data_IF_522273346934
#
_entry.id   IF_522273346934
#
_cell.length_a   1.000
_cell.length_b   1.000
_cell.length_c   1.000
_cell.angle_alpha   90.00
_cell.angle_beta   90.00
_cell.angle_gamma   90.00
#
_symmetry.space_group_name_H-M   'P 1'
#
loop_
_entity.id
_entity.type
_entity.pdbx_description
1 polymer ?
#
# COMPACT_ATOMS: atom_id res chain seq x y z
N UNK A 1 15.26 -3.94 23.90
CA UNK A 1 16.77 -3.33 23.84
C UNK A 1 16.54 -2.64 22.87
N UNK A 2 17.61 -1.04 22.89
CA UNK A 2 17.65 -0.45 22.18
C UNK A 2 18.90 0.33 22.00
N UNK A 3 19.99 0.06 21.03
CA UNK A 3 20.81 0.78 20.56
C UNK A 3 21.30 2.00 20.31
N UNK A 4 22.33 2.48 19.78
CA UNK A 4 22.13 4.46 19.28
C UNK A 4 22.51 3.98 17.34
N UNK A 5 21.91 4.09 16.91
CA UNK A 5 22.22 4.29 15.04
C UNK A 5 23.74 4.37 14.78
N UNK A 6 24.59 3.32 14.42
CA UNK A 6 26.01 3.83 14.34
C UNK A 6 26.13 3.80 12.64
N UNK A 7 27.24 4.32 12.22
CA UNK A 7 27.71 4.90 10.70
C UNK A 7 27.26 3.44 9.82
N UNK A 8 27.92 1.86 10.66
CA UNK A 8 27.85 0.89 9.78
C UNK A 8 26.81 -0.05 10.86
N UNK A 9 25.67 0.55 11.08
CA UNK A 9 24.87 -0.43 11.56
C UNK A 9 23.84 -1.01 9.88
N UNK A 10 23.62 -2.02 10.19
CA UNK A 10 22.61 -2.54 9.59
C UNK A 10 21.12 -2.25 9.63
N UNK A 11 20.17 -2.12 9.11
CA UNK A 11 18.91 -1.26 9.79
C UNK A 11 18.17 -2.76 9.58
N UNK A 12 17.06 -2.32 10.81
CA UNK A 12 16.31 -3.78 10.21
C UNK A 12 15.16 -3.39 9.38
N UNK A 13 14.06 -4.49 9.02
CA UNK A 13 13.84 -4.15 8.03
C UNK A 13 12.57 -3.27 8.11
N UNK A 14 12.16 -2.46 7.00
CA UNK A 14 11.86 -1.24 6.86
C UNK A 14 10.24 -1.18 5.39
N UNK A 15 10.05 -0.35 6.07
CA UNK A 15 8.77 -0.05 4.40
C UNK A 15 8.96 1.31 4.12
N UNK A 16 9.02 1.69 2.73
CA UNK A 16 9.40 2.77 2.36
C UNK A 16 8.19 3.75 2.74
N UNK A 17 8.18 5.04 2.73
CA UNK A 17 6.87 5.81 3.04
C UNK A 17 7.03 7.27 2.14
N UNK A 18 6.87 7.18 1.06
CA UNK A 18 6.54 7.75 -0.33
C UNK A 18 6.13 9.52 0.32
N UNK A 19 7.32 10.60 0.01
CA UNK A 19 6.90 12.07 0.28
C UNK A 19 6.10 12.43 -0.11
N UNK A 20 5.43 11.93 -0.61
CA UNK A 20 3.97 12.90 -1.30
C UNK A 20 3.14 12.75 -0.04
N UNK A 21 3.30 11.59 0.27
CA UNK A 21 2.13 11.33 1.10
C UNK A 21 1.91 12.66 2.46
N UNK A 22 2.87 13.26 2.77
CA UNK A 22 3.34 14.02 4.13
C UNK A 22 2.60 15.14 3.81
N UNK A 23 2.17 15.41 2.62
CA UNK A 23 1.53 16.62 2.51
C UNK A 23 -0.15 16.24 1.76
N UNK A 24 -0.68 15.05 2.04
CA UNK A 24 -1.69 14.82 1.79
C UNK A 24 -2.56 15.08 2.62
N UNK A 25 -4.02 15.66 2.67
CA UNK A 25 -5.19 15.44 3.79
C UNK A 25 -5.90 14.43 3.79
N UNK A 26 -5.28 13.23 4.36
CA UNK A 26 -6.27 11.95 4.73
C UNK A 26 -5.43 11.85 5.90
N UNK A 27 -6.04 10.84 6.00
CA UNK A 27 -6.23 10.60 7.79
C UNK A 27 -4.72 9.51 7.58
N UNK A 28 -4.19 9.33 9.02
CA UNK A 28 -2.71 8.58 9.30
C UNK A 28 -2.84 7.31 9.15
N UNK A 29 -4.22 6.79 9.23
CA UNK A 29 -4.24 5.48 8.66
C UNK A 29 -4.29 5.03 7.29
N UNK A 30 -5.21 6.00 6.49
CA UNK A 30 -5.02 5.68 5.35
C UNK A 30 -3.72 5.52 4.56
N UNK A 31 -2.50 6.49 5.21
CA UNK A 31 -1.47 6.90 4.44
C UNK A 31 -0.63 5.91 5.01
N UNK A 32 -0.77 4.98 6.35
CA UNK A 32 -0.62 3.72 6.66
C UNK A 32 -0.61 1.93 6.16
N UNK A 33 -2.14 2.76 5.61
CA UNK A 33 -2.72 1.47 4.71
C UNK A 33 -2.11 1.24 3.16
N UNK A 34 -2.01 2.91 2.95
CA UNK A 34 -1.48 3.14 1.13
C UNK A 34 0.17 2.26 0.90
N UNK A 35 0.94 2.40 2.35
CA UNK A 35 2.24 2.40 3.05
C UNK A 35 2.67 0.73 3.01
N UNK A 36 1.40 0.05 3.43
CA UNK A 36 1.70 -1.20 3.83
C UNK A 36 1.03 -2.33 2.29
N UNK A 37 0.32 -1.43 1.50
CA UNK A 37 -0.31 -2.21 0.32
C UNK A 37 0.98 -2.02 -0.64
N UNK A 38 1.82 -0.69 -0.85
CA UNK A 38 2.88 -0.35 -1.55
C UNK A 38 4.03 -1.59 -1.39
N UNK A 39 4.42 -1.81 0.17
CA UNK A 39 4.92 -2.46 0.54
C UNK A 39 5.07 -3.82 -0.32
N UNK A 40 3.97 -4.61 -0.21
CA UNK A 40 3.45 -5.45 -1.16
C UNK A 40 3.36 -5.82 -2.16
N UNK A 41 3.09 -4.67 -3.08
CA UNK A 41 3.06 -4.43 -4.61
C UNK A 41 4.37 -4.45 -4.91
N UNK A 42 5.56 -3.84 -4.13
CA UNK A 42 7.13 -3.56 -4.57
C UNK A 42 7.63 -4.95 -3.95
N UNK A 43 7.15 -6.15 -3.54
CA UNK A 43 7.83 -6.96 -3.18
C UNK A 43 7.20 -8.10 -4.72
N UNK A 44 5.69 -7.73 -4.90
CA UNK A 44 5.50 -8.61 -6.60
C UNK A 44 6.09 -7.86 -7.93
N UNK A 45 6.31 -6.73 -7.70
CA UNK A 45 6.88 -6.25 -9.16
C UNK A 45 8.04 -7.25 -9.56
N UNK A 46 8.69 -8.20 -8.70
CA UNK A 46 9.65 -9.14 -9.52
C UNK A 46 9.09 -10.54 -9.56
N UNK A 47 7.99 -10.59 -9.65
CA UNK A 47 7.20 -11.65 -10.62
C UNK A 47 6.14 -11.44 -11.33
N UNK A 48 6.18 -11.52 -12.35
CA UNK A 48 5.51 -11.66 -13.48
C UNK A 48 4.08 -12.16 -13.49
N UNK A 49 3.73 -12.98 -12.64
CA UNK A 49 2.51 -13.07 -12.33
C UNK A 49 1.41 -12.37 -11.59
N UNK A 50 2.10 -11.39 -10.98
CA UNK A 50 1.78 -10.50 -10.62
C UNK A 50 1.01 -9.41 -11.12
N UNK A 51 1.19 -9.28 -12.23
CA UNK A 51 0.90 -8.10 -13.52
C UNK A 51 0.09 -8.59 -14.53
N UNK A 52 -0.61 -7.63 -14.80
CA UNK A 52 -1.65 -7.29 -16.15
C UNK A 52 -1.03 -7.55 -17.19
N UNK A 53 -2.20 -7.29 -17.97
CA UNK A 53 -1.71 -7.46 -19.43
C UNK A 53 -0.96 -6.07 -19.92
N UNK A 54 -1.46 -5.19 -18.78
CA UNK A 54 -0.43 -3.88 -19.15
C UNK A 54 0.64 -3.81 -18.77
N UNK A 55 0.89 -4.44 -17.89
CA UNK A 55 2.14 -4.56 -17.22
C UNK A 55 2.25 -3.66 -15.49
N UNK A 56 0.64 -3.48 -15.34
CA UNK A 56 0.42 -3.04 -13.88
C UNK A 56 0.40 -3.81 -12.81
N UNK A 57 1.46 -3.89 -12.17
CA UNK A 57 1.18 -4.75 -10.70
C UNK A 57 0.32 -4.71 -9.62
N UNK A 58 -0.26 -5.33 -9.30
CA UNK A 58 -1.89 -6.00 -8.67
C UNK A 58 -1.27 -7.06 -7.26
N UNK A 59 -2.01 -6.65 -6.19
CA UNK A 59 -1.84 -7.21 -5.11
C UNK A 59 -3.42 -7.57 -4.65
N UNK A 60 -3.53 -8.69 -4.13
CA UNK A 60 -4.65 -9.29 -3.40
C UNK A 60 -4.70 -8.97 -1.57
N UNK A 61 -5.52 -8.30 -0.90
CA UNK A 61 -5.29 -8.94 0.53
C UNK A 61 -7.04 -8.70 1.00
N UNK A 62 -7.48 -9.13 1.65
CA UNK A 62 -8.59 -9.15 2.14
C UNK A 62 -8.44 -7.85 3.10
N UNK A 63 -9.72 -7.46 3.67
CA UNK A 63 -10.35 -6.85 4.26
C UNK A 63 -10.09 -6.99 6.18
N UNK A 64 -10.38 -8.42 6.34
CA UNK A 64 -9.91 -8.90 7.94
C UNK A 64 -8.34 -8.90 7.86
N UNK A 65 -7.20 -9.28 6.95
CA UNK A 65 -6.02 -9.57 6.68
C UNK A 65 -5.12 -7.84 7.11
N UNK A 66 -6.48 -6.74 6.69
CA UNK A 66 -5.40 -5.27 6.17
C UNK A 66 -5.68 -4.94 7.84
N UNK A 67 -7.01 -4.91 8.50
CA UNK A 67 -7.54 -4.78 9.99
C UNK A 67 -6.36 -5.31 10.85
N UNK A 68 -5.91 -6.36 10.53
CA UNK A 68 -5.15 -7.35 11.59
C UNK A 68 -3.45 -6.47 11.50
N UNK A 69 -3.08 -6.67 10.55
CA UNK A 69 -1.95 -5.66 10.05
C UNK A 69 -1.77 -4.37 10.83
N UNK A 70 -3.18 -3.39 10.37
CA UNK A 70 -3.07 -2.41 11.17
C UNK A 70 -3.32 -2.23 12.16
N UNK A 71 -3.81 -3.01 13.16
CA UNK A 71 -4.42 -3.21 14.47
C UNK A 71 -5.59 -2.49 14.12
N UNK A 72 -6.47 -2.30 13.68
CA UNK A 72 -7.87 -1.40 13.21
C UNK A 72 -9.02 -2.43 12.86
N UNK A 73 -9.92 -1.68 13.67
CA UNK A 73 -11.22 -2.51 12.97
C UNK A 73 -11.15 -2.73 11.44
N UNK A 74 -12.35 -3.60 11.05
CA UNK A 74 -12.59 -3.51 9.47
C UNK A 74 -13.31 -2.55 8.96
N UNK A 75 -14.53 -1.84 9.49
CA UNK A 75 -15.24 -0.71 9.35
C UNK A 75 -13.41 0.79 8.96
N UNK A 76 -12.84 0.56 9.92
CA UNK A 76 -11.81 1.65 9.57
C UNK A 76 -11.25 1.49 8.67
N UNK A 77 -10.49 0.33 8.15
CA UNK A 77 -9.76 -0.17 6.80
C UNK A 77 -11.12 0.41 5.74
N UNK A 78 -12.50 -0.20 5.79
CA UNK A 78 -13.40 0.54 4.35
C UNK A 78 -12.97 1.87 4.45
N UNK A 79 -13.05 2.64 5.31
CA UNK A 79 -12.95 4.04 5.28
C UNK A 79 -11.86 4.02 4.76
N UNK A 80 -10.43 3.95 5.71
CA UNK A 80 -9.42 4.19 4.76
C UNK A 80 -9.15 3.76 3.42
N UNK A 81 -9.84 2.73 2.54
CA UNK A 81 -9.80 2.29 1.57
C UNK A 81 -10.06 3.32 0.38
N UNK A 82 -11.43 3.67 0.94
CA UNK A 82 -12.46 4.14 0.47
C UNK A 82 -11.55 5.61 0.41
N UNK A 83 -10.87 6.18 0.99
CA UNK A 83 -10.06 7.44 0.98
C UNK A 83 -9.14 7.30 0.06
N UNK A 84 -8.39 6.29 -0.17
CA UNK A 84 -7.49 6.23 -0.66
C UNK A 84 -8.08 6.20 -2.52
N UNK A 85 -9.02 5.47 -2.73
CA UNK A 85 -9.90 5.24 -3.82
C UNK A 85 -10.17 6.53 -4.25
N UNK A 86 -10.57 7.20 -3.84
CA UNK A 86 -11.30 8.75 -4.01
C UNK A 86 -10.13 9.87 -3.93
N UNK A 87 -8.98 9.60 -4.31
CA UNK A 87 -8.39 9.92 -3.67
C UNK A 87 -6.86 9.97 -4.88
N UNK A 88 -8.23 8.21 -5.74
CA UNK A 88 -6.75 8.01 -7.07
C UNK A 88 -5.52 7.14 -6.39
N UNK A 89 -5.44 6.94 -5.04
CA UNK A 89 -4.07 6.29 -4.74
C UNK A 89 -4.04 4.65 -5.13
N UNK A 90 -5.25 4.47 -5.19
CA UNK A 90 -5.41 2.88 -5.18
C UNK A 90 -6.75 2.89 -6.06
N UNK A 91 -6.58 1.65 -7.08
CA UNK A 91 -7.70 1.31 -7.63
C UNK A 91 -8.17 -0.37 -7.74
N UNK A 92 -9.39 -0.41 -7.31
CA UNK A 92 -9.93 -1.95 -6.90
C UNK A 92 -10.33 -2.29 -7.98
N UNK A 93 -10.21 -3.78 -8.43
CA UNK A 93 -10.97 -4.18 -9.72
C UNK A 93 -10.93 -5.65 -9.34
N UNK A 94 -12.63 -5.78 -9.51
CA UNK A 94 -13.45 -7.02 -9.17
C UNK A 94 -13.26 -8.10 -10.17
N UNK A 95 -13.01 -9.63 -9.70
CA UNK A 95 -13.21 -10.32 -10.78
C UNK A 95 -13.97 -11.62 -10.99
N UNK A 96 -14.88 -11.08 -10.13
CA UNK A 96 -16.36 -11.63 -10.60
C UNK A 96 -17.05 -12.24 -9.07
N UNK A 97 -18.19 -12.92 -8.68
CA UNK A 97 -18.61 -13.74 -7.28
C UNK A 97 -17.32 -14.75 -6.77
N UNK A 98 -17.22 -14.25 -5.93
CA UNK A 98 -16.03 -15.30 -4.79
C UNK A 98 -14.81 -15.23 -5.38
N UNK A 99 -14.52 -14.32 -5.98
CA UNK A 99 -13.26 -14.14 -6.62
C UNK A 99 -12.38 -12.25 -5.30
N UNK A 100 -11.43 -12.32 -4.85
CA UNK A 100 -10.99 -11.52 -4.36
C UNK A 100 -10.44 -10.10 -5.49
N UNK A 101 -10.82 -9.37 -5.13
CA UNK A 101 -10.45 -7.71 -6.13
C UNK A 101 -8.97 -7.70 -6.18
N UNK A 102 -8.70 -7.30 -6.83
CA UNK A 102 -7.13 -6.59 -7.48
C UNK A 102 -6.97 -5.24 -6.94
N UNK A 103 -6.09 -4.86 -6.29
CA UNK A 103 -5.60 -3.73 -5.62
C UNK A 103 -4.49 -2.96 -6.55
N UNK A 104 -4.45 -2.20 -6.64
CA UNK A 104 -3.66 -1.44 -7.56
C UNK A 104 -3.00 -0.20 -7.14
N UNK A 105 -1.57 0.05 -6.98
CA UNK A 105 -1.31 1.38 -6.06
C UNK A 105 -0.93 2.20 -7.07
N UNK A 106 -1.53 3.28 -7.04
CA UNK A 106 -0.91 4.49 -8.17
C UNK A 106 0.18 5.55 -7.20
N UNK A 107 1.25 5.92 -7.92
CA UNK A 107 1.98 6.98 -7.48
C UNK A 107 1.62 8.32 -8.17
N UNK A 108 2.25 9.62 -7.17
CA UNK A 108 2.24 10.72 -7.67
C UNK A 108 3.79 10.87 -7.69
N UNK A 109 3.93 11.29 -9.22
CA UNK A 109 5.51 11.20 -9.83
C UNK A 109 5.31 12.76 -10.52
N UNK A 110 6.47 13.32 -9.66
CA UNK A 110 6.93 14.66 -10.30
C UNK A 110 7.96 14.58 -11.42
N UNK A 111 7.38 15.25 -12.69
CA UNK A 111 8.73 15.21 -13.56
C UNK A 111 9.50 16.71 -13.44
N UNK A 112 10.53 16.69 -13.35
CA UNK A 112 11.75 17.34 -13.54
C UNK A 112 11.78 18.50 -15.03
N UNK A 113 10.91 19.63 -14.83
CA UNK A 113 11.36 20.19 -15.81
C UNK A 113 13.41 20.50 -15.92
#
# INVERSE_FOLDING_TARGET
MTDFLKADTNLPSYMMFPRFLLDMKISETAKMLYIILLDRARLSQKNESWSDTDGHVFIYFTIESLAEVLHKSQTTVKTALAVLEKQELIFRKGQGPGQPNRIYNTMITFHRQ
#
